data_IF_964491461461
#
_entry.id   IF_964491461461
#
_cell.length_a   1.000
_cell.length_b   1.000
_cell.length_c   1.000
_cell.angle_alpha   90.00
_cell.angle_beta   90.00
_cell.angle_gamma   90.00
#
_symmetry.space_group_name_H-M   'P 1'
#
loop_
_entity.id
_entity.type
_entity.pdbx_description
1 polymer ?
#
# COMPACT_ATOMS: atom_id res chain seq x y z
N UNK A 1 -7.36 24.92 -14.33
CA UNK A 1 -7.56 25.72 -15.54
C UNK A 1 -8.35 25.38 -16.43
N UNK A 2 -9.09 25.17 -17.63
CA UNK A 2 -9.70 24.55 -18.41
C UNK A 2 -10.32 25.54 -19.40
N UNK A 3 -9.87 25.09 -20.82
CA UNK A 3 -10.04 26.07 -22.27
C UNK A 3 -10.27 24.91 -22.89
N UNK A 4 -10.23 24.86 -24.21
CA UNK A 4 -10.68 23.90 -25.24
C UNK A 4 -9.52 22.68 -25.56
N UNK A 5 -8.31 23.63 -25.69
CA UNK A 5 -6.80 22.64 -25.57
C UNK A 5 -6.57 22.21 -24.39
N UNK A 6 -6.55 22.92 -23.56
CA UNK A 6 -5.90 22.36 -21.73
C UNK A 6 -7.22 22.22 -20.93
N UNK A 7 -7.02 20.94 -20.02
CA UNK A 7 -7.56 20.88 -19.21
C UNK A 7 -6.41 20.26 -18.09
N UNK A 8 -6.28 21.65 -17.01
CA UNK A 8 -5.14 21.64 -15.76
C UNK A 8 -5.58 21.50 -14.24
N UNK A 9 -5.46 20.47 -13.93
CA UNK A 9 -6.21 20.16 -12.44
C UNK A 9 -5.09 19.78 -11.47
N UNK A 10 -4.74 20.31 -10.22
CA UNK A 10 -3.79 19.92 -9.39
C UNK A 10 -4.31 20.10 -8.00
N UNK A 11 -3.72 20.11 -6.76
CA UNK A 11 -4.01 19.72 -5.66
C UNK A 11 -3.48 19.22 -4.47
N UNK A 12 -3.45 19.06 -2.91
CA UNK A 12 -2.79 18.88 -2.17
C UNK A 12 -3.48 17.60 -1.11
N UNK A 13 -3.24 17.15 -0.68
CA UNK A 13 -3.74 16.34 0.72
C UNK A 13 -2.63 16.31 1.42
N UNK A 14 -3.44 16.60 2.96
CA UNK A 14 -2.17 16.33 4.00
C UNK A 14 -3.46 15.44 4.95
N UNK A 15 -3.09 14.44 5.75
CA UNK A 15 -3.04 13.70 6.04
C UNK A 15 -2.42 13.88 7.63
N UNK A 16 -3.04 13.33 9.27
CA UNK A 16 -1.81 13.01 9.69
C UNK A 16 -3.33 11.68 10.60
N UNK A 17 -2.25 10.61 11.07
CA UNK A 17 -3.00 9.83 12.02
C UNK A 17 -1.90 9.04 13.36
N UNK A 18 -2.76 8.99 14.14
CA UNK A 18 -2.00 8.89 15.44
C UNK A 18 -3.14 7.45 16.06
N UNK A 19 -2.65 6.50 16.44
CA UNK A 19 -3.18 5.28 17.20
C UNK A 19 -2.17 4.79 18.19
N UNK A 20 -3.23 4.41 19.20
CA UNK A 20 -2.46 3.73 20.41
C UNK A 20 -3.16 2.04 20.26
N UNK A 21 -1.97 1.43 20.21
CA UNK A 21 -2.38 -0.59 20.33
C UNK A 21 -1.92 -1.00 21.39
N UNK A 22 -2.96 -1.37 22.04
CA UNK A 22 -2.59 -2.06 23.52
C UNK A 22 -3.90 -3.31 23.48
N UNK A 23 -3.70 -4.35 24.87
CA UNK A 23 -4.27 -5.73 25.34
C UNK A 23 -4.50 -5.58 26.60
N UNK A 24 -5.29 -6.15 27.34
CA UNK A 24 -5.45 -6.55 28.19
C UNK A 24 -5.69 -8.12 28.68
N UNK A 25 -5.09 -8.46 29.36
CA UNK A 25 -5.89 -9.94 29.79
C UNK A 25 -6.13 -9.45 31.04
N UNK A 26 -7.83 -10.40 31.10
CA UNK A 26 -8.89 -9.96 31.97
C UNK A 26 -8.81 -11.54 33.14
N UNK A 27 -8.73 -12.45 32.43
CA UNK A 27 -8.38 -13.98 33.34
C UNK A 27 -7.39 -14.88 32.67
N UNK A 28 -6.64 -15.41 33.42
CA UNK A 28 -6.29 -17.02 33.17
C UNK A 28 -6.60 -17.85 33.71
N UNK A 29 -6.72 -19.05 32.87
CA UNK A 29 -7.88 -20.54 33.33
C UNK A 29 -6.78 -20.89 34.59
N UNK A 30 -5.24 -20.90 34.66
CA UNK A 30 -4.59 -21.18 35.81
C UNK A 30 -4.34 -20.12 36.54
N UNK A 31 -4.51 -20.60 37.89
CA UNK A 31 -5.12 -19.72 38.97
C UNK A 31 -3.43 -19.33 39.59
N UNK A 32 -2.65 -20.12 39.39
CA UNK A 32 -1.38 -19.60 39.41
C UNK A 32 -1.06 -18.20 38.69
N UNK A 33 -1.04 -18.06 37.47
CA UNK A 33 -0.70 -17.38 36.63
C UNK A 33 -1.83 -16.04 36.71
N UNK A 34 -2.99 -16.20 37.24
CA UNK A 34 -4.04 -15.63 37.58
C UNK A 34 -3.21 -14.35 38.46
N UNK A 35 -3.02 -15.41 39.44
CA UNK A 35 -2.47 -14.63 41.00
C UNK A 35 -1.25 -13.57 40.76
N UNK A 36 -0.27 -14.46 40.09
CA UNK A 36 1.02 -13.51 39.63
C UNK A 36 0.59 -12.51 38.69
N UNK A 37 -0.18 -12.56 37.45
CA UNK A 37 -0.33 -11.08 36.49
C UNK A 37 -1.30 -10.04 37.14
N UNK A 38 -2.06 -10.82 37.63
CA UNK A 38 -3.62 -10.48 37.74
C UNK A 38 -3.63 -9.87 39.67
N UNK A 39 -2.87 -9.75 39.80
CA UNK A 39 -2.74 -9.19 41.74
C UNK A 39 -4.19 -8.53 42.43
N UNK A 40 -5.16 -8.93 42.98
CA UNK A 40 -6.22 -8.25 43.41
C UNK A 40 -7.17 -8.44 42.04
N UNK A 41 -7.02 -9.19 40.79
CA UNK A 41 -7.83 -9.24 39.93
C UNK A 41 -7.42 -7.84 39.02
N UNK A 42 -7.03 -7.42 39.10
CA UNK A 42 -6.21 -6.23 38.12
C UNK A 42 -5.71 -6.54 36.81
N UNK A 43 -6.69 -6.09 35.58
CA UNK A 43 -6.15 -6.00 34.23
C UNK A 43 -4.22 -6.60 34.09
N UNK A 44 -4.15 -6.96 33.16
CA UNK A 44 -2.99 -7.16 33.37
C UNK A 44 -2.50 -6.72 31.51
N UNK A 45 -1.86 -5.58 31.45
CA UNK A 45 -1.50 -4.92 30.36
C UNK A 45 -0.54 -5.72 29.47
N UNK A 46 -0.29 -6.70 28.64
CA UNK A 46 0.27 -7.48 27.94
C UNK A 46 1.03 -7.16 26.97
N UNK A 47 0.15 -5.84 26.15
CA UNK A 47 1.17 -5.16 24.92
C UNK A 47 0.34 -3.88 25.09
N UNK A 48 1.30 -2.94 24.71
CA UNK A 48 0.92 -1.50 24.30
C UNK A 48 2.66 -1.13 23.44
N UNK A 49 1.50 -0.29 22.45
CA UNK A 49 1.95 0.73 21.19
C UNK A 49 1.87 1.50 20.56
N UNK A 50 2.04 2.98 20.66
CA UNK A 50 1.92 3.96 20.00
C UNK A 50 2.64 3.79 18.12
N UNK A 51 1.70 4.32 17.65
CA UNK A 51 1.26 4.61 16.05
C UNK A 51 1.52 6.11 15.66
N UNK A 52 2.06 6.74 14.79
CA UNK A 52 1.81 7.90 13.71
C UNK A 52 2.57 8.36 12.52
N UNK A 53 1.31 8.45 12.03
CA UNK A 53 1.65 8.32 10.30
C UNK A 53 1.36 9.81 9.80
N UNK A 54 2.14 10.38 8.95
CA UNK A 54 2.13 11.70 8.37
C UNK A 54 2.30 11.18 6.79
N UNK A 55 1.45 11.87 6.14
CA UNK A 55 0.82 11.33 4.64
C UNK A 55 0.68 12.81 3.92
N UNK A 56 1.50 13.50 2.99
CA UNK A 56 1.78 14.63 2.39
C UNK A 56 1.49 14.10 0.71
N UNK A 57 0.83 14.70 -0.10
CA UNK A 57 0.86 14.67 -1.86
C UNK A 57 0.21 15.66 -2.42
N UNK A 58 1.06 15.94 -3.15
CA UNK A 58 1.13 17.12 -4.05
C UNK A 58 0.75 16.41 -5.69
N UNK A 59 -0.38 16.55 -6.12
CA UNK A 59 -0.26 16.21 -7.84
C UNK A 59 -0.83 17.17 -8.72
N UNK A 60 -0.66 17.24 -9.67
CA UNK A 60 -0.67 17.53 -11.12
C UNK A 60 -1.08 17.01 -12.26
N UNK A 61 -1.96 17.29 -12.86
CA UNK A 61 -2.87 16.65 -14.01
C UNK A 61 -2.65 17.33 -15.15
N UNK A 62 -2.59 17.42 -16.48
CA UNK A 62 -3.05 18.25 -17.60
C UNK A 62 -2.97 16.94 -18.62
N UNK A 63 -3.98 17.93 -18.98
CA UNK A 63 -4.58 16.77 -20.38
C UNK A 63 -4.57 17.96 -21.71
N UNK A 64 -4.06 17.59 -22.84
CA UNK A 64 -3.60 18.59 -23.97
C UNK A 64 -4.45 17.65 -25.40
N UNK A 65 -5.77 18.45 -25.57
CA UNK A 65 -6.35 18.01 -26.99
C UNK A 65 -5.40 18.70 -28.18
N UNK A 66 -4.97 18.02 -28.71
CA UNK A 66 -4.23 17.60 -29.99
C UNK A 66 -5.46 18.09 -31.23
N UNK A 67 -6.11 17.64 -31.24
CA UNK A 67 -7.45 18.36 -31.99
C UNK A 67 -8.75 17.24 -31.65
N UNK A 68 -9.68 17.44 -32.46
CA UNK A 68 -11.10 16.41 -32.00
C UNK A 68 -11.05 15.33 -31.72
N UNK A 69 -9.84 14.35 -32.41
CA UNK A 69 -9.61 13.26 -31.99
C UNK A 69 -8.37 12.42 -30.83
N UNK A 70 -7.32 13.27 -31.00
CA UNK A 70 -6.45 12.79 -30.07
C UNK A 70 -5.96 13.24 -28.67
N UNK A 71 -6.10 13.25 -27.43
CA UNK A 71 -5.66 13.26 -26.24
C UNK A 71 -4.37 12.93 -25.63
N UNK A 72 -3.62 13.54 -25.08
CA UNK A 72 -2.30 13.86 -24.78
C UNK A 72 -2.98 13.88 -23.07
N UNK A 73 -2.57 13.09 -22.21
CA UNK A 73 -2.59 13.54 -20.69
C UNK A 73 -0.87 13.16 -20.18
N UNK A 74 -0.82 13.94 -19.18
CA UNK A 74 0.18 13.17 -18.02
C UNK A 74 -0.14 13.77 -16.44
N UNK A 75 0.13 13.18 -15.88
CA UNK A 75 -0.04 13.02 -13.97
C UNK A 75 0.91 13.21 -13.67
N UNK A 76 1.51 13.50 -12.90
CA UNK A 76 2.51 13.42 -11.34
C UNK A 76 1.96 13.85 -10.17
N UNK A 77 2.29 12.75 -9.24
CA UNK A 77 1.89 12.85 -7.75
C UNK A 77 3.23 12.83 -6.98
N UNK A 78 3.64 14.15 -6.35
CA UNK A 78 4.38 13.65 -5.35
C UNK A 78 3.98 12.60 -4.14
N UNK A 79 4.53 12.45 -3.39
CA UNK A 79 3.75 12.05 -1.83
C UNK A 79 5.27 11.66 -0.87
N UNK A 80 5.14 12.18 0.42
CA UNK A 80 5.83 11.67 1.11
C UNK A 80 4.66 11.29 2.33
N UNK A 81 5.53 10.32 2.81
CA UNK A 81 5.01 9.52 4.20
C UNK A 81 5.81 9.11 5.32
N UNK A 82 6.08 9.85 6.63
CA UNK A 82 6.62 9.79 7.62
C UNK A 82 5.54 8.36 8.21
N UNK A 83 5.95 7.34 8.68
CA UNK A 83 5.72 6.39 9.60
C UNK A 83 6.52 6.04 11.09
N UNK A 84 6.24 6.38 12.15
CA UNK A 84 6.30 5.47 13.26
C UNK A 84 5.81 4.29 14.40
N UNK A 85 6.22 4.11 14.87
CA UNK A 85 5.63 2.66 15.63
C UNK A 85 7.22 2.67 16.88
N UNK A 86 6.22 2.61 17.70
CA UNK A 86 7.14 2.27 19.20
C UNK A 86 6.16 1.62 20.57
N UNK A 87 7.14 0.58 21.19
CA UNK A 87 6.40 -0.10 22.29
C UNK A 87 6.32 -1.31 21.95
N UNK A 88 5.75 -2.21 22.43
CA UNK A 88 5.54 -3.81 21.94
C UNK A 88 4.33 -3.92 21.81
N UNK A 89 4.57 -5.42 20.34
CA UNK A 89 3.68 -5.71 19.93
C UNK A 89 3.16 -7.00 21.09
N UNK A 90 1.52 -7.79 19.93
CA UNK A 90 0.71 -8.85 21.13
C UNK A 90 1.42 -10.09 20.58
N UNK A 91 2.82 -10.07 19.34
CA UNK A 91 3.23 -11.27 18.91
C UNK A 91 4.31 -11.77 20.03
N UNK A 92 4.67 -12.75 20.75
CA UNK A 92 5.37 -13.40 21.24
C UNK A 92 6.96 -13.72 20.48
N UNK A 93 7.85 -14.27 20.67
CA UNK A 93 9.46 -14.49 20.45
C UNK A 93 9.90 -15.19 21.56
N UNK A 94 10.75 -16.26 21.20
CA UNK A 94 11.81 -17.26 22.02
C UNK A 94 13.35 -16.36 22.29
N UNK A 95 13.57 -15.61 23.28
CA UNK A 95 14.97 -15.94 23.48
C UNK A 95 15.48 -16.98 24.32
N UNK A 96 16.76 -16.97 24.67
CA UNK A 96 17.44 -17.89 25.66
C UNK A 96 17.18 -17.68 26.92
N UNK A 97 16.30 -15.94 27.23
CA UNK A 97 16.30 -15.72 28.39
C UNK A 97 14.57 -15.92 28.71
N UNK A 98 14.15 -16.60 28.01
CA UNK A 98 11.93 -16.66 28.37
C UNK A 98 11.46 -16.24 26.56
N UNK A 99 10.26 -15.67 27.14
CA UNK A 99 9.22 -15.40 26.06
C UNK A 99 9.16 -13.72 26.11
N UNK A 100 9.20 -13.08 25.28
CA UNK A 100 8.99 -11.42 25.15
C UNK A 100 8.13 -11.32 24.29
N UNK A 101 7.34 -10.35 24.47
CA UNK A 101 6.36 -9.46 23.44
C UNK A 101 8.09 -8.83 22.47
N UNK A 102 7.20 -9.02 21.20
CA UNK A 102 7.75 -8.19 20.33
C UNK A 102 7.95 -7.12 20.07
N UNK A 103 9.20 -6.51 20.60
CA UNK A 103 9.66 -4.89 20.32
C UNK A 103 9.50 -4.03 19.03
N UNK A 104 8.54 -2.92 19.47
CA UNK A 104 8.35 -2.47 18.16
C UNK A 104 8.81 -0.81 17.90
N UNK A 105 10.11 -0.49 17.26
CA UNK A 105 11.00 0.50 17.18
C UNK A 105 11.25 0.90 15.80
N UNK A 106 10.16 1.08 15.09
CA UNK A 106 9.99 1.52 13.66
C UNK A 106 9.83 3.10 13.41
N UNK A 107 10.87 3.83 12.28
CA UNK A 107 10.94 4.71 11.81
C UNK A 107 11.38 5.02 10.91
N UNK A 108 10.64 5.10 9.27
CA UNK A 108 10.71 5.15 8.17
C UNK A 108 10.17 6.58 7.67
N UNK A 109 10.80 6.69 6.34
CA UNK A 109 10.34 8.21 5.97
C UNK A 109 10.46 7.52 4.32
N UNK A 110 9.55 7.93 4.19
CA UNK A 110 9.42 8.16 2.10
C UNK A 110 8.82 8.88 1.70
N UNK A 111 9.05 8.96 -0.12
CA UNK A 111 9.59 9.73 -0.86
C UNK A 111 8.90 9.34 -2.96
N UNK A 112 8.00 9.90 -2.59
CA UNK A 112 7.41 8.84 -3.95
C UNK A 112 7.40 9.87 -4.74
N UNK A 113 7.43 9.21 -5.94
CA UNK A 113 7.14 10.10 -6.78
C UNK A 113 6.55 8.98 -7.72
N UNK A 114 5.10 9.45 -8.76
CA UNK A 114 4.21 9.06 -9.09
C UNK A 114 3.79 9.48 -10.20
N UNK A 115 4.63 9.23 -12.02
CA UNK A 115 4.32 10.11 -13.06
C UNK A 115 3.45 8.55 -13.59
N UNK A 116 2.61 8.92 -14.20
CA UNK A 116 1.53 8.59 -14.96
C UNK A 116 1.38 9.64 -16.83
N UNK A 117 1.66 8.80 -17.93
CA UNK A 117 1.04 9.16 -19.22
C UNK A 117 0.63 8.74 -19.99
N UNK A 118 0.28 9.21 -21.14
CA UNK A 118 -0.50 8.13 -22.15
C UNK A 118 -0.82 9.04 -23.24
N UNK A 119 -1.71 8.92 -24.17
CA UNK A 119 -2.11 9.31 -25.21
C UNK A 119 -3.40 7.66 -25.79
N UNK A 120 -4.62 8.74 -26.24
CA UNK A 120 -5.67 8.48 -26.00
C UNK A 120 -6.22 9.01 -27.90
N UNK A 121 -7.17 8.20 -28.74
CA UNK A 121 -7.65 8.34 -29.72
C UNK A 121 -9.46 8.07 -29.86
N UNK A 122 -10.17 9.06 -30.65
CA UNK A 122 -11.54 8.59 -30.46
C UNK A 122 -12.25 9.00 -31.58
N UNK A 123 -12.45 8.35 -32.56
CA UNK A 123 -13.14 8.58 -33.68
C UNK A 123 -13.96 7.75 -34.10
N UNK A 124 -15.37 7.89 -34.87
CA UNK A 124 -16.13 7.34 -35.56
C UNK A 124 -16.41 6.08 -34.90
N UNK A 125 -16.48 5.81 -33.59
CA UNK A 125 -16.97 4.77 -32.93
C UNK A 125 -15.70 4.25 -32.02
N UNK A 126 -14.35 4.04 -32.96
CA UNK A 126 -13.26 3.70 -32.29
C UNK A 126 -12.59 4.14 -31.56
N UNK A 127 -11.83 4.11 -30.46
CA UNK A 127 -11.46 4.14 -29.10
C UNK A 127 -9.93 3.57 -28.58
N UNK A 128 -9.15 4.11 -28.77
CA UNK A 128 -7.79 3.92 -28.67
C UNK A 128 -7.08 4.30 -27.65
N UNK A 129 -6.35 3.79 -26.88
CA UNK A 129 -5.59 4.32 -25.66
C UNK A 129 -4.14 3.20 -25.57
N UNK A 130 -3.01 3.96 -25.40
CA UNK A 130 -1.90 3.79 -24.60
C UNK A 130 -1.59 4.23 -23.24
N UNK A 131 -0.70 3.81 -22.31
CA UNK A 131 -0.45 4.76 -20.79
C UNK A 131 0.51 3.82 -20.67
N UNK A 132 1.62 4.25 -19.44
CA UNK A 132 2.24 4.03 -18.81
C UNK A 132 2.54 4.93 -17.22
N UNK A 133 2.57 4.21 -16.08
CA UNK A 133 2.16 4.67 -15.20
C UNK A 133 3.65 3.83 -13.97
N UNK A 134 3.94 4.33 -13.09
CA UNK A 134 4.43 4.35 -11.78
C UNK A 134 4.08 4.64 -11.10
N UNK A 135 3.99 3.24 -9.98
CA UNK A 135 3.63 3.73 -8.32
C UNK A 135 3.92 3.18 -7.95
N UNK A 136 4.32 3.86 -6.27
CA UNK A 136 5.06 3.23 -5.15
C UNK A 136 4.50 3.24 -4.04
N UNK A 137 4.24 2.01 -2.89
CA UNK A 137 3.81 1.85 -2.02
C UNK A 137 4.59 1.68 -0.80
N UNK A 138 4.43 2.29 0.28
CA UNK A 138 4.90 1.75 1.68
C UNK A 138 4.38 0.67 2.08
N UNK A 139 5.56 -0.04 3.23
CA UNK A 139 5.19 -0.98 4.26
C UNK A 139 3.93 0.05 4.92
N UNK A 140 3.26 -1.27 5.14
CA UNK A 140 1.99 -0.81 6.54
C UNK A 140 2.17 -2.06 7.26
N UNK A 141 2.13 -1.52 8.90
CA UNK A 141 2.02 -1.94 10.01
C UNK A 141 2.18 -3.33 9.97
N UNK A 142 1.43 -4.31 9.33
CA UNK A 142 1.38 -5.66 9.13
C UNK A 142 2.79 -6.15 8.57
N UNK A 143 3.09 -5.52 7.43
CA UNK A 143 4.35 -5.97 6.91
C UNK A 143 5.57 -5.87 7.97
N UNK A 144 5.85 -4.61 8.62
CA UNK A 144 6.91 -4.93 10.03
C UNK A 144 6.37 -5.66 11.37
N UNK A 145 4.79 -6.10 11.48
CA UNK A 145 4.75 -7.21 12.77
C UNK A 145 4.70 -8.62 12.29
N UNK A 146 4.43 -8.68 11.23
CA UNK A 146 3.71 -10.13 10.40
C UNK A 146 4.81 -10.66 9.28
N UNK A 147 6.05 -10.14 9.61
CA UNK A 147 7.41 -10.67 8.96
C UNK A 147 7.89 -12.19 9.42
N UNK A 148 8.15 -12.52 10.62
CA UNK A 148 8.27 -13.63 10.80
C UNK A 148 9.69 -12.95 11.30
N UNK A 149 10.91 -14.44 10.41
CA UNK A 149 12.27 -14.00 10.44
C UNK A 149 12.54 -13.40 9.15
N UNK A 150 11.85 -13.10 8.32
CA UNK A 150 11.71 -12.31 7.00
C UNK A 150 12.55 -10.87 7.61
N UNK A 151 13.33 -10.03 6.33
CA UNK A 151 13.97 -9.02 6.17
C UNK A 151 13.04 -8.08 6.38
N UNK A 152 13.52 -6.83 7.06
CA UNK A 152 12.59 -5.74 6.93
C UNK A 152 11.93 -5.18 5.84
N UNK A 153 10.45 -5.32 5.99
CA UNK A 153 10.11 -4.71 4.43
C UNK A 153 10.77 -3.46 3.91
N UNK A 154 10.66 -3.27 2.38
CA UNK A 154 10.93 -2.38 1.84
C UNK A 154 9.37 -2.32 0.56
N UNK A 155 9.31 -0.56 0.37
CA UNK A 155 8.39 -0.78 -0.43
C UNK A 155 8.38 -1.15 -1.76
N UNK A 156 7.31 -0.75 -2.29
CA UNK A 156 6.69 -1.75 -3.04
C UNK A 156 7.17 -0.76 -4.55
N UNK A 157 7.00 -1.39 -6.06
CA UNK A 157 7.24 0.19 -6.81
C UNK A 157 6.41 -1.11 -8.22
N UNK A 158 5.61 -0.44 -8.48
CA UNK A 158 5.12 -1.23 -10.03
C UNK A 158 5.25 -0.15 -11.14
N UNK A 159 5.74 -0.58 -11.98
CA UNK A 159 5.58 -0.17 -13.77
C UNK A 159 4.22 -0.81 -14.06
N UNK A 160 3.19 -0.27 -15.14
CA UNK A 160 1.93 -0.37 -15.48
C UNK A 160 2.07 0.48 -16.80
N UNK A 161 2.01 -0.70 -18.10
CA UNK A 161 1.80 -0.38 -19.21
C UNK A 161 0.74 -1.08 -19.66
N UNK A 162 -0.24 -0.32 -20.09
CA UNK A 162 -1.89 -0.33 -20.97
C UNK A 162 -1.96 -0.36 -22.32
N UNK A 163 -2.22 -0.67 -22.74
CA UNK A 163 -3.03 -0.50 -24.30
C UNK A 163 -4.55 -0.93 -24.54
N UNK A 164 -5.36 -0.24 -24.68
CA UNK A 164 -7.09 -1.07 -25.00
C UNK A 164 -6.91 0.00 -26.10
N UNK A 165 -8.51 -1.17 -26.85
CA UNK A 165 -9.02 -0.47 -28.20
C UNK A 165 -10.47 -0.87 -27.74
N UNK A 166 -11.39 -0.13 -28.38
CA UNK A 166 -12.62 -0.16 -28.25
C UNK A 166 -13.55 0.10 -29.32
N UNK A 167 -14.42 -0.57 -29.95
CA UNK A 167 -15.36 -0.19 -31.19
C UNK A 167 -16.60 -0.32 -30.75
N UNK A 168 -17.56 0.54 -30.82
CA UNK A 168 -18.54 1.45 -30.64
C UNK A 168 -19.87 1.12 -31.71
N UNK A 169 -20.66 0.38 -32.20
CA UNK A 169 -21.40 0.53 -33.48
C UNK A 169 -22.69 0.87 -32.48
N UNK A 170 -23.90 1.07 -33.56
CA UNK A 170 -25.26 1.22 -32.99
C UNK A 170 -25.71 0.55 -31.87
N UNK A 171 -25.77 -1.21 -32.38
CA UNK A 171 -26.16 -2.07 -32.16
C UNK A 171 -25.58 -3.01 -31.26
N UNK A 172 -24.14 -2.70 -31.07
CA UNK A 172 -23.17 -3.92 -30.77
C UNK A 172 -21.65 -2.64 -30.46
N UNK A 173 -20.96 -3.25 -28.93
CA UNK A 173 -19.46 -3.02 -28.20
C UNK A 173 -19.00 -3.78 -28.36
N UNK A 174 -17.38 -4.05 -28.74
CA UNK A 174 -16.66 -4.83 -28.59
C UNK A 174 -15.11 -3.92 -27.80
N UNK A 175 -14.48 -4.59 -27.37
CA UNK A 175 -13.33 -4.17 -26.68
C UNK A 175 -11.91 -4.95 -26.10
N UNK A 176 -10.84 -4.49 -26.51
CA UNK A 176 -9.81 -5.55 -25.52
C UNK A 176 -8.82 -4.53 -25.12
N UNK A 177 -8.29 -4.88 -23.89
CA UNK A 177 -7.56 -4.25 -22.40
C UNK A 177 -6.20 -5.30 -22.63
N UNK A 178 -5.02 -4.56 -23.13
CA UNK A 178 -4.30 -5.53 -22.97
C UNK A 178 -3.43 -4.96 -21.53
N UNK A 179 -2.36 -5.15 -21.07
CA UNK A 179 -1.36 -4.91 -19.72
C UNK A 179 -0.32 -5.89 -19.55
N UNK A 180 0.75 -5.17 -19.01
CA UNK A 180 1.85 -5.54 -18.56
C UNK A 180 2.25 -4.63 -17.07
N UNK A 181 2.31 -5.16 -16.13
CA UNK A 181 2.66 -4.85 -14.93
C UNK A 181 3.95 -5.70 -14.00
N UNK A 182 5.12 -4.73 -14.24
CA UNK A 182 6.04 -5.03 -13.55
C UNK A 182 6.61 -4.58 -12.24
N UNK A 183 6.65 -5.48 -10.98
CA UNK A 183 7.08 -5.03 -9.85
C UNK A 183 8.61 -5.73 -9.54
N UNK A 184 8.49 -4.33 -8.43
CA UNK A 184 10.12 -4.59 -7.59
C UNK A 184 9.80 -4.35 -6.43
N UNK A 185 9.98 -5.10 -5.65
CA UNK A 185 10.02 -5.68 -4.27
C UNK A 185 8.33 -5.89 -3.77
N UNK A 186 7.49 -6.38 -4.68
CA UNK A 186 6.21 -7.15 -4.37
C UNK A 186 6.04 -7.20 -3.01
N UNK A 187 5.25 -7.09 -1.91
CA UNK A 187 4.27 -7.72 -1.05
C UNK A 187 3.45 -8.72 -1.81
N UNK A 188 4.01 -9.87 -0.59
CA UNK A 188 3.39 -11.30 -1.06
C UNK A 188 3.40 -11.97 0.46
N UNK A 189 2.34 -12.97 0.65
CA UNK A 189 1.80 -13.55 1.60
C UNK A 189 3.05 -14.61 1.37
N UNK A 190 3.42 -15.74 2.54
CA UNK A 190 4.11 -16.43 2.25
C UNK A 190 3.96 -17.87 2.59
N UNK A 191 2.54 -17.80 2.51
CA UNK A 191 2.15 -19.24 2.85
C UNK A 191 1.92 -19.24 4.65
N UNK A 192 3.25 -19.35 5.09
CA UNK A 192 3.36 -19.58 6.36
C UNK A 192 2.32 -18.68 7.67
N UNK A 193 2.17 -18.70 8.65
CA UNK A 193 1.48 -18.34 9.63
C UNK A 193 2.20 -17.36 10.85
N UNK A 194 2.17 -16.55 11.66
CA UNK A 194 2.30 -16.64 12.81
C UNK A 194 2.16 -17.08 13.67
N UNK A 195 2.38 -17.57 15.46
CA UNK A 195 1.38 -17.86 16.54
C UNK A 195 0.19 -17.53 16.87
N UNK A 196 0.10 -16.49 16.09
CA UNK A 196 -1.46 -16.04 16.56
C UNK A 196 -2.69 -16.09 15.43
N UNK A 197 -2.03 -16.86 14.22
CA UNK A 197 -2.47 -17.20 12.90
C UNK A 197 -2.78 -16.14 11.89
N UNK A 198 -1.72 -15.29 11.93
CA UNK A 198 -1.84 -13.87 11.04
C UNK A 198 -1.01 -14.61 9.61
N UNK A 199 -1.17 -14.17 8.86
CA UNK A 199 -0.18 -14.33 7.72
C UNK A 199 0.96 -13.66 7.28
N UNK A 200 2.23 -14.61 7.27
CA UNK A 200 3.22 -14.08 7.04
C UNK A 200 3.49 -13.23 5.88
N UNK A 201 3.97 -11.82 6.08
CA UNK A 201 4.13 -11.30 4.81
C UNK A 201 5.70 -10.72 4.35
N UNK A 202 6.16 -11.29 3.26
CA UNK A 202 7.69 -10.70 2.76
C UNK A 202 7.47 -9.96 1.43
N UNK A 203 9.02 -9.21 1.06
CA UNK A 203 9.00 -8.45 -0.27
C UNK A 203 9.78 -9.76 -1.14
N UNK A 204 9.24 -9.80 -2.58
CA UNK A 204 10.03 -10.51 -3.37
C UNK A 204 10.08 -9.68 -4.59
N UNK A 205 11.50 -9.89 -4.54
CA UNK A 205 12.17 -8.48 -5.50
C UNK A 205 11.85 -8.34 -6.58
N UNK A 206 11.32 -9.43 -7.59
CA UNK A 206 11.14 -8.82 -8.90
C UNK A 206 10.00 -9.71 -9.82
N UNK A 207 8.73 -9.38 -10.04
CA UNK A 207 7.97 -10.89 -10.44
C UNK A 207 6.70 -9.45 -11.44
N UNK A 208 6.21 -10.15 -12.68
CA UNK A 208 5.10 -9.60 -12.73
C UNK A 208 3.99 -10.00 -13.43
N UNK A 209 3.01 -9.42 -14.29
CA UNK A 209 1.73 -10.46 -14.29
C UNK A 209 1.83 -9.12 -15.97
N UNK A 210 1.34 -9.99 -16.69
CA UNK A 210 0.64 -10.40 -18.26
C UNK A 210 -0.93 -10.46 -17.92
N UNK A 211 -1.58 -9.85 -19.48
CA UNK A 211 -2.69 -10.49 -19.03
C UNK A 211 -3.60 -8.95 -20.58
N UNK A 212 -4.89 -9.28 -20.44
CA UNK A 212 -5.65 -9.14 -21.39
C UNK A 212 -7.26 -9.58 -20.74
N UNK A 213 -8.41 -8.38 -20.99
CA UNK A 213 -9.55 -8.49 -20.98
C UNK A 213 -10.14 -8.53 -21.92
#
# INVERSE_FOLDING_TARGET
YKDETWNVTGGLYLQQFRGNHFGYLTYFKNQELNNHFRPNNSNYQYYDSDARKFDYSAFFKANYHFNDYWNLFADVQYRYVQYNTSGRNDKFYEETSGYFNQPLNVSERYNFVNPKTGISFAKDGHHAYASIAYANREPERNNFTDNGAYPAPTPERLMDIELGYNYHANNWYAGVNLYYMDYTNQFVQTGAQSDIGENLTTNIKDSYRIGGD
#
